data_IF_733220794210
#
_entry.id   IF_733220794210
#
_cell.length_a   1.000
_cell.length_b   1.000
_cell.length_c   1.000
_cell.angle_alpha   90.00
_cell.angle_beta   90.00
_cell.angle_gamma   90.00
#
_symmetry.space_group_name_H-M   'P 1'
#
loop_
_entity.id
_entity.type
_entity.pdbx_description
1 polymer ?
#
# COMPACT_ATOMS: atom_id res chain seq x y z
N UNK A 1 20.46 6.27 11.86
CA UNK A 1 19.73 5.81 10.98
C UNK A 1 18.17 6.33 11.26
N UNK A 2 17.82 7.55 10.37
CA UNK A 2 16.67 7.57 10.38
C UNK A 2 15.53 6.84 10.53
N UNK A 3 14.63 6.70 11.56
CA UNK A 3 13.39 5.86 11.31
C UNK A 3 12.57 5.85 10.12
N UNK A 4 12.32 4.67 10.12
CA UNK A 4 11.64 4.48 8.56
C UNK A 4 12.45 4.37 7.36
N UNK A 5 14.08 4.76 7.48
CA UNK A 5 14.89 5.05 6.55
C UNK A 5 14.84 3.61 5.14
N UNK A 6 14.67 1.68 6.14
CA UNK A 6 14.63 0.85 5.65
C UNK A 6 13.09 1.17 5.29
N UNK A 7 12.36 1.19 5.50
CA UNK A 7 10.99 1.27 4.64
C UNK A 7 10.59 1.93 3.88
N UNK A 8 11.56 3.20 3.56
CA UNK A 8 11.17 3.72 2.51
C UNK A 8 11.95 3.20 1.53
N UNK A 9 12.78 2.85 1.49
CA UNK A 9 13.89 1.53 0.00
C UNK A 9 13.56 0.81 -0.32
N UNK A 10 12.22 0.14 0.60
CA UNK A 10 11.31 -0.69 -0.43
C UNK A 10 10.31 0.23 -0.63
N UNK A 11 9.83 0.78 -0.02
CA UNK A 11 8.46 1.36 -0.56
C UNK A 11 8.29 2.63 -1.48
N UNK A 12 9.39 2.99 -1.67
CA UNK A 12 9.72 4.11 -2.57
C UNK A 12 9.38 3.90 -3.90
N UNK A 13 10.67 2.82 -4.36
CA UNK A 13 10.84 2.26 -5.51
C UNK A 13 9.18 1.95 -6.39
N UNK A 14 8.44 1.03 -5.19
CA UNK A 14 6.87 0.68 -5.41
C UNK A 14 6.32 1.96 -5.79
N UNK A 15 6.32 2.69 -5.36
CA UNK A 15 5.24 4.32 -5.27
C UNK A 15 5.69 4.63 -6.85
N UNK A 16 7.21 5.37 -7.26
CA UNK A 16 7.47 5.32 -8.00
C UNK A 16 6.97 4.71 -9.35
N UNK A 17 6.99 3.20 -9.42
CA UNK A 17 6.83 2.76 -10.62
C UNK A 17 4.69 2.42 -10.71
N UNK A 18 4.08 2.08 -9.29
CA UNK A 18 2.98 2.61 -9.74
C UNK A 18 2.42 3.95 -10.32
N UNK A 19 3.54 4.80 -10.03
CA UNK A 19 2.79 6.08 -10.41
C UNK A 19 3.43 6.23 -11.92
N UNK A 20 4.69 6.13 -12.48
CA UNK A 20 5.71 6.08 -14.09
C UNK A 20 5.46 5.36 -14.90
N UNK A 21 5.33 3.59 -14.29
CA UNK A 21 5.18 2.99 -15.36
C UNK A 21 3.86 1.98 -15.11
N UNK A 22 3.05 2.53 -16.62
CA UNK A 22 2.02 1.45 -16.79
C UNK A 22 1.65 0.44 -16.49
N UNK A 23 2.92 0.01 -16.93
CA UNK A 23 2.76 -1.71 -17.19
C UNK A 23 3.21 -2.37 -15.74
N UNK A 24 3.94 -1.84 -15.16
CA UNK A 24 4.18 -2.08 -13.67
C UNK A 24 2.48 -2.18 -13.15
N UNK A 25 1.93 -1.12 -12.90
CA UNK A 25 0.25 -0.43 -12.66
C UNK A 25 0.04 -1.90 -13.30
N UNK A 26 -0.66 -1.40 -13.95
CA UNK A 26 -1.60 -2.66 -14.60
C UNK A 26 -1.40 -4.20 -14.07
N UNK A 27 -0.07 -4.35 -14.27
CA UNK A 27 0.06 -5.84 -13.57
C UNK A 27 -0.25 -6.00 -12.15
N UNK A 28 0.51 -5.01 -11.44
CA UNK A 28 0.27 -4.60 -9.86
C UNK A 28 -1.14 -5.10 -9.63
N UNK A 29 -2.06 -3.78 -10.25
CA UNK A 29 -3.42 -3.90 -9.98
C UNK A 29 -4.39 -5.00 -10.32
N UNK A 30 -3.86 -5.60 -11.42
CA UNK A 30 -4.22 -6.98 -11.99
C UNK A 30 -4.15 -8.07 -10.60
N UNK A 31 -3.27 -8.27 -10.12
CA UNK A 31 -2.81 -8.71 -8.47
C UNK A 31 -4.08 -8.99 -7.72
N UNK A 32 -4.93 -8.00 -7.72
CA UNK A 32 -5.81 -7.65 -6.33
C UNK A 32 -7.19 -7.59 -7.15
N UNK A 33 -8.22 -7.39 -6.62
CA UNK A 33 -9.60 -8.07 -6.35
C UNK A 33 -10.33 -6.64 -7.46
N UNK A 34 -9.27 -5.42 -7.69
CA UNK A 34 -9.34 -4.21 -8.24
C UNK A 34 -9.61 -4.92 -9.88
N UNK A 35 -9.13 -5.68 -10.36
CA UNK A 35 -8.53 -6.28 -11.58
C UNK A 35 -9.72 -5.86 -13.13
N UNK A 36 -10.75 -6.03 -12.38
CA UNK A 36 -11.82 -6.10 -13.84
C UNK A 36 -12.61 -4.92 -13.77
N UNK A 37 -11.69 -3.92 -12.90
CA UNK A 37 -12.14 -2.72 -12.99
C UNK A 37 -11.38 -1.26 -14.59
N UNK A 38 -10.64 -2.32 -15.40
CA UNK A 38 -9.40 -1.95 -16.20
C UNK A 38 -8.15 -1.10 -15.90
N UNK A 39 -7.79 -0.28 -16.82
CA UNK A 39 -6.72 0.25 -16.62
C UNK A 39 -7.02 1.50 -15.48
N UNK A 40 -6.19 2.13 -15.02
CA UNK A 40 -5.97 3.04 -13.81
C UNK A 40 -4.95 4.22 -14.06
N UNK A 41 -5.11 5.29 -13.67
CA UNK A 41 -4.14 6.26 -12.94
C UNK A 41 -3.43 6.27 -11.83
N UNK A 42 -2.84 6.56 -11.05
CA UNK A 42 -2.50 6.93 -9.61
C UNK A 42 -2.65 8.30 -9.58
N UNK A 43 -3.70 8.91 -8.79
CA UNK A 43 -4.30 10.26 -8.14
C UNK A 43 -2.93 10.88 -7.47
N UNK A 44 -1.89 11.00 -7.56
CA UNK A 44 -0.70 11.44 -6.78
C UNK A 44 -0.39 12.74 -6.27
N UNK A 45 -1.07 13.65 -7.58
CA UNK A 45 -1.15 15.34 -7.22
C UNK A 45 -2.37 15.23 -6.15
N UNK A 46 -3.65 14.77 -6.24
CA UNK A 46 -5.19 14.95 -5.65
C UNK A 46 -5.05 14.94 -4.34
N UNK A 47 -3.46 13.70 -3.92
CA UNK A 47 -3.27 12.97 -2.73
C UNK A 47 -2.92 13.86 -1.92
N UNK A 48 -1.59 14.44 -2.74
CA UNK A 48 -0.51 15.55 -2.21
C UNK A 48 -1.25 16.88 -1.83
N UNK A 49 -2.32 17.14 -2.64
CA UNK A 49 -2.83 18.49 -2.16
C UNK A 49 -3.61 18.88 -1.12
N UNK A 50 -4.60 17.51 -0.55
CA UNK A 50 -5.27 17.11 0.77
C UNK A 50 -4.28 16.68 1.67
N UNK A 51 -3.30 16.97 1.89
CA UNK A 51 -1.92 16.74 2.62
C UNK A 51 -1.29 17.92 3.18
N UNK A 52 -0.75 18.37 4.88
CA UNK A 52 -0.19 19.61 5.17
C UNK A 52 0.96 19.45 4.03
N UNK A 53 1.85 20.67 3.96
CA UNK A 53 2.49 20.73 3.30
C UNK A 53 4.23 20.74 3.41
N UNK A 54 3.78 20.47 5.15
CA UNK A 54 5.43 19.84 5.17
C UNK A 54 5.29 17.81 4.85
N UNK A 55 4.48 17.51 4.39
CA UNK A 55 4.12 15.71 3.93
C UNK A 55 5.11 16.01 2.62
N UNK A 56 5.98 14.75 2.68
CA UNK A 56 7.27 15.00 1.74
C UNK A 56 6.80 14.18 0.67
N UNK A 57 6.49 12.85 0.80
CA UNK A 57 5.06 12.25 -0.01
C UNK A 57 4.36 12.05 -0.42
N UNK A 58 3.55 11.81 -1.25
CA UNK A 58 2.16 11.40 -1.59
C UNK A 58 1.35 10.21 -0.70
N UNK A 59 2.49 9.24 -0.78
CA UNK A 59 1.71 8.28 -0.87
C UNK A 59 1.78 7.56 1.00
N UNK A 60 2.60 8.00 1.67
CA UNK A 60 3.43 7.48 2.92
C UNK A 60 2.11 8.33 3.76
N UNK A 61 2.51 7.92 5.29
CA UNK A 61 2.23 8.42 6.26
C UNK A 61 0.70 9.08 6.85
N UNK A 62 -0.07 8.00 6.36
CA UNK A 62 -1.47 8.46 6.42
C UNK A 62 -1.84 8.06 7.56
N UNK A 63 -2.78 8.47 8.66
CA UNK A 63 -3.20 8.36 9.76
C UNK A 63 -4.59 7.86 9.54
N UNK A 64 -4.83 7.65 10.92
CA UNK A 64 -6.15 6.94 11.25
C UNK A 64 -6.79 7.76 12.26
N UNK A 65 -5.55 8.45 13.01
CA UNK A 65 -6.10 9.13 14.38
C UNK A 65 -7.64 9.75 14.69
N UNK A 66 -8.41 10.02 14.00
CA UNK A 66 -9.40 10.63 14.00
C UNK A 66 -10.66 9.48 13.86
N UNK A 67 -10.04 8.19 13.37
CA UNK A 67 -11.18 7.31 12.97
C UNK A 67 -11.60 6.44 14.76
N UNK A 68 -13.15 6.53 14.76
CA UNK A 68 -13.80 5.77 16.05
C UNK A 68 -13.84 4.61 16.10
N UNK A 69 -13.65 3.74 14.96
CA UNK A 69 -13.67 2.31 14.83
C UNK A 69 -12.95 1.59 15.12
N UNK A 70 -13.16 0.39 15.95
CA UNK A 70 -12.19 -0.83 16.76
C UNK A 70 -11.13 -1.11 15.51
N UNK A 71 -10.47 -1.24 16.18
CA UNK A 71 -8.92 -1.91 15.67
C UNK A 71 -8.25 -0.71 14.10
N UNK A 72 -8.84 0.17 14.27
CA UNK A 72 -8.64 1.51 13.02
C UNK A 72 -7.43 2.48 14.24
N UNK A 73 -8.05 2.75 14.93
CA UNK A 73 -7.82 4.06 15.42
C UNK A 73 -6.11 3.95 15.58
N UNK A 74 -5.41 5.37 15.21
CA UNK A 74 -4.00 5.62 15.27
C UNK A 74 -3.33 4.59 15.01
N UNK A 75 -3.52 4.19 14.09
CA UNK A 75 -2.72 2.96 13.17
C UNK A 75 -2.10 3.91 11.66
N UNK A 76 -0.69 4.03 11.03
CA UNK A 76 -0.12 4.45 9.82
C UNK A 76 -0.69 3.17 8.89
N UNK A 77 -0.75 3.44 8.21
CA UNK A 77 -0.37 2.61 6.25
C UNK A 77 0.75 2.85 5.83
N UNK A 78 1.34 2.23 5.47
CA UNK A 78 2.72 2.02 4.82
C UNK A 78 3.21 2.71 3.78
N UNK A 79 2.04 2.69 2.51
CA UNK A 79 1.48 3.21 1.76
C UNK A 79 -0.02 3.09 1.62
N UNK A 80 -0.44 4.25 1.29
CA UNK A 80 -1.78 4.22 -0.01
C UNK A 80 -1.72 4.54 -0.88
N UNK A 81 -1.95 4.37 -1.86
CA UNK A 81 -2.61 4.34 -3.08
C UNK A 81 -3.81 5.11 -3.56
N UNK A 82 -4.27 5.76 -3.76
CA UNK A 82 -5.66 5.93 -4.80
C UNK A 82 -5.62 6.19 -6.25
N UNK A 83 -6.22 5.06 -6.63
CA UNK A 83 -6.79 4.98 -8.12
C UNK A 83 -7.83 5.91 -8.87
N UNK A 84 -7.80 6.28 -10.04
CA UNK A 84 -8.84 6.39 -10.71
C UNK A 84 -8.91 5.47 -12.04
N UNK A 85 -10.15 4.58 -12.16
CA UNK A 85 -10.01 3.75 -12.93
C UNK A 85 -11.03 4.71 -14.30
N UNK A 86 -11.15 4.01 -15.67
CA UNK A 86 -12.06 3.78 -16.56
C UNK A 86 -13.28 4.32 -15.99
N UNK A 87 -14.07 5.62 -16.37
CA UNK A 87 -15.53 5.71 -15.92
C UNK A 87 -15.48 6.06 -14.84
N UNK A 88 -14.58 6.64 -13.95
CA UNK A 88 -14.30 7.71 -12.89
C UNK A 88 -14.71 7.09 -11.17
N UNK A 89 -14.62 5.67 -11.30
CA UNK A 89 -14.35 4.73 -10.17
C UNK A 89 -12.85 4.98 -9.48
N UNK A 90 -13.01 5.16 -8.33
CA UNK A 90 -12.00 5.40 -7.30
C UNK A 90 -11.47 4.12 -6.33
N UNK A 91 -10.11 3.80 -6.60
CA UNK A 91 -10.34 2.65 -5.56
C UNK A 91 -9.28 2.96 -4.81
N UNK A 92 -8.73 2.75 -3.60
CA UNK A 92 -7.47 2.28 -2.75
C UNK A 92 -7.09 0.99 -2.34
N UNK A 93 -5.43 1.40 -2.58
CA UNK A 93 -4.10 0.13 -2.44
C UNK A 93 -3.61 0.64 -1.25
N UNK A 94 -4.27 -0.53 0.03
CA UNK A 94 -3.47 0.02 1.29
C UNK A 94 -2.11 -1.28 1.79
N UNK A 95 -1.42 -1.00 1.76
CA UNK A 95 0.24 -1.28 0.87
C UNK A 95 0.75 -1.81 2.57
N UNK A 96 0.92 -2.73 3.10
CA UNK A 96 2.01 -2.87 4.47
C UNK A 96 3.17 -3.52 3.55
N UNK A 97 4.45 -2.70 4.10
CA UNK A 97 5.92 -2.80 3.42
C UNK A 97 6.40 -3.97 4.67
N UNK A 98 6.77 -5.12 4.42
CA UNK A 98 7.40 -5.97 5.12
C UNK A 98 9.29 -5.80 5.44
N UNK A 99 9.97 -5.48 5.41
CA UNK A 99 11.71 -5.54 4.85
C UNK A 99 11.98 -6.87 5.44
N UNK A 100 12.77 -6.91 5.41
CA UNK A 100 13.62 -8.42 5.40
C UNK A 100 14.36 -9.13 6.90
N UNK A 101 13.81 -7.75 7.73
CA UNK A 101 14.01 -7.83 9.61
C UNK A 101 12.80 -7.68 10.29
N UNK A 102 11.74 -7.16 9.45
CA UNK A 102 10.64 -6.78 10.23
C UNK A 102 10.03 -7.99 10.67
N UNK A 103 8.96 -8.15 11.73
CA UNK A 103 7.71 -8.45 12.68
C UNK A 103 6.82 -8.35 12.09
N UNK A 104 5.82 -9.15 12.26
CA UNK A 104 4.38 -8.34 12.48
C UNK A 104 3.92 -7.87 14.09
N UNK A 105 3.22 -7.19 14.29
CA UNK A 105 2.35 -7.24 15.56
C UNK A 105 1.52 -8.12 15.38
N UNK A 106 1.09 -8.97 16.40
CA UNK A 106 -0.46 -9.52 16.57
C UNK A 106 -1.79 -8.52 16.15
N UNK A 107 -2.58 -9.20 15.47
CA UNK A 107 -3.57 -8.48 15.00
C UNK A 107 -3.49 -7.59 13.64
N UNK A 108 -2.14 -7.13 13.25
CA UNK A 108 -1.48 -5.95 12.36
C UNK A 108 -2.56 -6.14 11.17
N UNK A 109 -2.66 -7.52 10.06
CA UNK A 109 -3.32 -7.68 9.29
C UNK A 109 -4.90 -7.25 9.33
N UNK A 110 -5.35 -7.96 10.30
CA UNK A 110 -6.86 -7.29 10.60
C UNK A 110 -6.68 -6.01 10.79
N UNK A 111 -6.37 -5.09 11.35
CA UNK A 111 -6.14 -3.92 11.29
C UNK A 111 -6.21 -3.14 10.06
N UNK A 112 -5.33 -3.51 8.57
CA UNK A 112 -5.90 -3.23 7.24
C UNK A 112 -6.83 -3.21 6.75
N UNK A 113 -7.27 -4.27 7.03
CA UNK A 113 -8.69 -4.85 6.88
C UNK A 113 -9.79 -3.79 6.89
N UNK A 114 -9.75 -3.46 8.49
CA UNK A 114 -10.61 -2.73 9.33
C UNK A 114 -10.75 -1.24 8.76
N UNK A 115 -9.21 -0.93 8.51
CA UNK A 115 -9.13 0.58 8.01
C UNK A 115 -9.49 0.93 6.53
N UNK A 116 -9.48 -0.30 5.76
CA UNK A 116 -9.65 0.13 4.39
C UNK A 116 -10.62 0.12 3.99
N UNK A 117 -11.91 -0.62 5.16
CA UNK A 117 -13.38 -0.67 5.02
C UNK A 117 -14.06 0.26 5.67
N UNK A 118 -12.91 1.01 6.24
CA UNK A 118 -13.56 1.97 6.92
C UNK A 118 -13.46 3.64 6.25
N UNK A 119 -12.15 3.57 5.63
CA UNK A 119 -11.74 4.79 5.35
C UNK A 119 -13.14 5.20 3.38
N UNK A 120 -13.70 3.62 3.24
CA UNK A 120 -14.48 3.77 2.26
C UNK A 120 -15.20 4.89 2.99
N UNK A 121 -16.01 4.71 3.76
CA UNK A 121 -17.28 5.08 4.49
C UNK A 121 -17.10 6.53 4.93
N UNK A 122 -15.92 6.56 5.78
CA UNK A 122 -15.51 7.90 6.57
C UNK A 122 -13.82 8.21 6.27
N UNK A 123 -13.65 8.78 4.99
CA UNK A 123 -12.28 8.95 4.77
C UNK A 123 -12.05 9.75 5.41
N UNK A 124 -10.86 9.99 6.19
CA UNK A 124 -10.33 11.31 7.03
C UNK A 124 -9.92 12.80 5.61
N UNK A 125 -10.23 13.72 6.39
CA UNK A 125 -10.06 14.89 5.34
C UNK A 125 -8.60 14.88 4.24
N UNK A 126 -7.59 14.08 4.87
CA UNK A 126 -6.30 14.19 4.38
C UNK A 126 -5.91 12.97 3.03
N UNK A 127 -7.52 12.52 2.93
CA UNK A 127 -7.41 10.55 2.05
C UNK A 127 -8.45 11.22 1.33
N UNK A 128 -7.98 10.97 -0.57
CA UNK A 128 -8.96 11.25 -1.61
C UNK A 128 -10.25 10.30 -1.68
N UNK A 129 -11.56 10.66 -1.44
CA UNK A 129 -12.61 9.82 -1.11
C UNK A 129 -12.42 8.92 -2.26
N UNK A 130 -12.80 7.65 -1.82
CA UNK A 130 -12.66 6.32 -2.72
C UNK A 130 -14.30 5.20 -2.70
N UNK A 131 -14.25 4.43 -3.56
CA UNK A 131 -15.70 3.55 -3.55
C UNK A 131 -15.15 2.01 -3.07
N UNK A 132 -14.05 1.64 -3.71
CA UNK A 132 -13.73 0.57 -3.10
C UNK A 132 -11.37 0.34 -2.48
N UNK A 133 -11.61 -0.54 -1.70
CA UNK A 133 -10.08 -1.08 -1.38
C UNK A 133 -10.00 -2.40 -1.70
N UNK A 134 -8.28 -2.38 -1.66
CA UNK A 134 -7.91 -3.91 -1.36
C UNK A 134 -6.68 -3.37 -0.65
N UNK A 135 -6.22 -4.43 0.36
CA UNK A 135 -5.10 -4.66 0.87
C UNK A 135 -3.83 -5.54 0.79
N UNK A 136 -3.10 -5.23 0.63
CA UNK A 136 -1.82 -5.64 0.13
C UNK A 136 -0.64 -6.01 1.17
N UNK A 137 -0.29 -7.21 0.84
CA UNK A 137 1.18 -7.35 1.65
C UNK A 137 2.78 -7.25 0.64
N UNK A 138 3.32 -6.14 1.19
CA UNK A 138 4.84 -6.68 0.08
C UNK A 138 5.61 -7.09 0.77
N UNK A 139 6.77 -7.88 0.89
CA UNK A 139 7.56 -8.95 2.05
C UNK A 139 8.66 -9.55 0.63
N UNK A 140 9.68 -10.01 1.63
CA UNK A 140 10.04 -11.27 0.75
C UNK A 140 9.60 -12.14 1.07
N UNK A 141 9.38 -13.61 0.15
CA UNK A 141 8.76 -14.49 -0.03
C UNK A 141 9.39 -15.46 1.41
N UNK A 142 11.16 -15.72 1.40
CA UNK A 142 11.52 -16.31 2.28
C UNK A 142 11.06 -16.20 3.85
N UNK A 143 10.39 -14.51 4.24
CA UNK A 143 9.74 -14.56 5.47
C UNK A 143 8.22 -14.49 5.99
N UNK A 144 7.71 -15.22 4.32
CA UNK A 144 6.28 -15.61 4.77
C UNK A 144 5.60 -16.64 5.82
N UNK A 145 6.36 -17.44 5.67
CA UNK A 145 6.40 -18.63 6.79
C UNK A 145 6.71 -18.16 8.62
N UNK A 146 7.82 -17.04 8.28
CA UNK A 146 8.04 -16.79 10.03
C UNK A 146 6.92 -15.28 10.51
N UNK A 147 5.95 -15.28 9.22
CA UNK A 147 4.92 -14.00 9.97
C UNK A 147 3.64 -14.99 10.58
N UNK A 148 3.70 -16.04 10.25
CA UNK A 148 2.51 -17.19 10.81
C UNK A 148 1.06 -16.53 10.18
N UNK A 149 0.08 -16.24 10.32
CA UNK A 149 -0.84 -16.18 10.34
C UNK A 149 -1.37 -15.00 9.83
N UNK A 150 -0.55 -14.07 9.94
CA UNK A 150 -0.64 -12.18 9.30
C UNK A 150 -0.73 -12.01 7.91
N UNK A 151 0.02 -12.74 7.04
CA UNK A 151 -0.40 -12.75 5.61
C UNK A 151 -1.64 -13.31 5.01
N UNK A 152 -2.37 -14.01 5.16
CA UNK A 152 -3.49 -14.58 5.54
C UNK A 152 -4.56 -13.38 5.67
N UNK A 153 -4.30 -12.53 6.14
CA UNK A 153 -5.32 -11.35 6.41
C UNK A 153 -5.66 -10.12 5.79
N UNK A 154 -4.58 -10.11 4.40
CA UNK A 154 -4.40 -9.63 3.17
C UNK A 154 -5.04 -10.11 2.15
N UNK A 155 -5.63 -9.04 1.66
CA UNK A 155 -6.38 -9.45 0.16
C UNK A 155 -5.49 -9.85 -0.49
N UNK A 156 -4.16 -9.15 -0.72
CA UNK A 156 -3.16 -9.70 -1.99
C UNK A 156 -2.05 -9.73 -1.08
N UNK A 157 -1.03 -10.99 -1.86
CA UNK A 157 0.10 -11.00 -1.52
C UNK A 157 1.35 -10.63 -2.44
N UNK A 158 1.95 -9.81 -2.52
CA UNK A 158 3.22 -9.96 -4.19
C UNK A 158 4.30 -9.84 -2.95
N UNK A 159 4.88 -11.09 -3.34
CA UNK A 159 6.54 -11.03 -3.39
C UNK A 159 8.01 -9.80 -3.70
N UNK A 160 8.95 -9.11 -2.75
CA UNK A 160 10.03 -8.29 -3.71
C UNK A 160 10.05 -9.33 -4.59
N UNK A 161 10.54 -10.57 -4.95
CA UNK A 161 10.91 -11.69 -6.11
C UNK A 161 9.68 -11.92 -7.06
N UNK A 162 8.79 -11.71 -7.04
CA UNK A 162 7.39 -11.47 -8.13
C UNK A 162 7.58 -10.32 -8.42
N UNK A 163 7.97 -9.44 -8.31
CA UNK A 163 8.37 -7.80 -8.78
C UNK A 163 9.72 -8.01 -9.44
N UNK A 164 10.81 -8.60 -9.10
CA UNK A 164 12.43 -8.56 -9.99
C UNK A 164 11.80 -9.31 -10.63
N UNK A 165 11.37 -10.47 -10.77
CA UNK A 165 11.28 -11.72 -11.73
C UNK A 165 10.43 -11.23 -13.13
N UNK A 166 8.93 -10.32 -12.67
CA UNK A 166 8.93 -9.68 -14.08
C UNK A 166 9.26 -7.85 -14.44
N UNK A 167 9.43 -6.99 -13.21
CA UNK A 167 9.81 -5.93 -13.56
C UNK A 167 11.40 -5.38 -13.33
N UNK A 168 12.60 -6.23 -13.85
CA UNK A 168 13.77 -6.47 -12.70
C UNK A 168 14.12 -4.45 -12.72
N UNK A 169 14.89 -4.40 -11.65
CA UNK A 169 15.25 -3.23 -11.45
C UNK A 169 14.43 -2.07 -10.82
N UNK A 170 13.06 -2.61 -10.27
CA UNK A 170 12.50 -1.34 -9.52
C UNK A 170 12.83 -1.80 -8.36
N UNK A 171 12.95 -2.80 -7.95
CA UNK A 171 13.75 -2.68 -6.32
C UNK A 171 15.21 -2.49 -6.36
N UNK A 172 15.74 -2.11 -5.19
CA UNK A 172 17.43 -1.85 -4.97
C UNK A 172 17.87 -3.61 -4.49
N UNK A 173 19.08 -4.18 -5.49
CA UNK A 173 19.63 -4.81 -5.40
C UNK A 173 19.77 -5.73 -4.25
N UNK A 174 19.36 -4.74 -3.03
CA UNK A 174 19.90 -5.02 -1.45
C UNK A 174 18.63 -6.05 -0.96
N UNK A 175 17.62 -5.49 -1.76
CA UNK A 175 16.24 -5.81 -1.45
C UNK A 175 15.82 -7.30 -1.46
N UNK A 176 16.97 -7.95 -2.19
CA UNK A 176 17.01 -9.63 -2.25
C UNK A 176 17.49 -10.28 -1.53
N UNK A 177 18.57 -10.35 -0.98
CA UNK A 177 19.54 -10.40 0.24
C UNK A 177 19.30 -10.84 1.50
#
# INVERSE_FOLDING_TARGET
MKYGALEYAYAAPIADALLNDAAFRDWFVGRTKLADLGPARVLADDMKARRSKAAADWWRSHYSEKCRCDGCRGQETDMLVVLEFDGGERAALHIEVKQPTDVFKTGQGRAYAARAACWIKQPPNAIVPHTKSTTLLLCLGSRLQSFGAEPQEFDTLVTFEDIEGRFPGVLPARSLS
#
